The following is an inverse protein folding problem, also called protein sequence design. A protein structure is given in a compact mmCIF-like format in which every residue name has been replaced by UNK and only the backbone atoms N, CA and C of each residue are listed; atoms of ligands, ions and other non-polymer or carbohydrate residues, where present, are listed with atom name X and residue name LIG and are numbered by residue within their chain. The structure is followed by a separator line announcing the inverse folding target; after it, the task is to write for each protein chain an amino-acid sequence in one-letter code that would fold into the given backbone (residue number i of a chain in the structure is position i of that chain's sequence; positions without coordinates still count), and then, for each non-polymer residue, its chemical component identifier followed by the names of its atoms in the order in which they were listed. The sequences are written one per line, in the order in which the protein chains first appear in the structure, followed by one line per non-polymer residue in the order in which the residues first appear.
data_IF_784348839804
#
_entry.id   IF_784348839804
#
_cell.length_a   1.000
_cell.length_b   1.000
_cell.length_c   1.000
_cell.angle_alpha   90.00
_cell.angle_beta   90.00
_cell.angle_gamma   90.00
#
_symmetry.space_group_name_H-M   'P 1'
#
loop_
_entity.id
_entity.type
_entity.pdbx_description
1 polymer ?
#
# COMPACT_ATOMS: atom_id res chain seq x y z
N UNK A 1 -25.13 -1.39 8.94
CA UNK A 1 -24.03 -0.08 8.20
C UNK A 1 -22.94 -0.55 8.96
N UNK A 2 -21.97 -1.27 8.65
CA UNK A 2 -20.98 -1.74 9.28
C UNK A 2 -19.28 -0.15 9.48
N UNK A 3 -19.57 0.59 9.19
CA UNK A 3 -18.89 1.89 9.78
C UNK A 3 -17.96 1.85 10.91
N UNK A 4 -16.98 2.08 10.78
CA UNK A 4 -17.06 2.09 12.09
C UNK A 4 -15.63 0.44 12.83
N UNK A 5 -16.51 -0.69 12.05
CA UNK A 5 -16.09 -2.21 12.24
C UNK A 5 -14.34 -2.59 12.17
N UNK A 6 -14.21 -3.50 13.26
CA UNK A 6 -12.61 -3.16 13.42
C UNK A 6 -12.44 -4.36 12.05
N UNK A 7 -13.13 -4.74 11.23
CA UNK A 7 -12.65 -5.82 10.07
C UNK A 7 -12.54 -4.50 8.81
N UNK A 8 -12.91 -2.89 8.82
CA UNK A 8 -12.41 -2.14 7.89
C UNK A 8 -10.89 -1.49 8.41
N UNK A 9 -10.23 -1.62 9.40
CA UNK A 9 -9.61 -1.28 9.72
C UNK A 9 -7.89 -2.46 9.53
N UNK A 10 -8.40 -4.01 9.19
CA UNK A 10 -7.45 -5.14 9.40
C UNK A 10 -6.28 -4.86 7.89
N UNK A 11 -6.98 -4.18 6.72
CA UNK A 11 -5.99 -4.00 5.81
C UNK A 11 -5.26 -2.44 6.50
N UNK A 12 -5.70 -1.78 6.56
CA UNK A 12 -5.24 -0.24 7.08
C UNK A 12 -3.74 -0.76 8.04
N UNK A 13 -3.82 -2.00 9.27
CA UNK A 13 -2.66 -2.05 9.76
C UNK A 13 -1.81 -3.51 9.66
N UNK A 14 -1.99 -3.76 8.69
CA UNK A 14 -1.29 -4.93 7.81
C UNK A 14 -0.37 -4.35 7.06
N UNK A 15 -1.12 -3.10 6.42
CA UNK A 15 0.17 -2.69 5.99
C UNK A 15 0.64 -1.64 6.48
N UNK A 16 0.72 -1.04 7.63
CA UNK A 16 1.06 -0.46 8.68
C UNK A 16 2.26 -1.06 9.67
N UNK A 17 2.06 -2.35 9.89
CA UNK A 17 3.09 -3.07 10.66
C UNK A 17 3.72 -3.28 9.35
N UNK A 18 3.87 -3.38 8.06
CA UNK A 18 4.73 -3.86 7.01
C UNK A 18 5.56 -2.75 6.90
N UNK A 19 4.85 -1.55 6.56
CA UNK A 19 5.75 -0.27 6.71
C UNK A 19 6.34 -0.33 8.12
N UNK A 20 6.10 -0.30 8.96
CA UNK A 20 6.92 -0.20 10.47
C UNK A 20 8.45 -1.26 10.46
N UNK A 21 8.15 -2.44 10.49
CA UNK A 21 8.98 -3.29 10.19
C UNK A 21 10.14 -2.98 8.75
N UNK A 22 9.91 -3.31 7.89
CA UNK A 22 10.35 -3.20 6.66
C UNK A 22 11.19 -1.72 6.17
N UNK A 23 10.91 -0.85 6.85
CA UNK A 23 11.10 0.35 6.74
C UNK A 23 11.66 1.60 7.55
N UNK A 24 10.68 1.44 9.17
CA UNK A 24 10.78 2.47 9.94
C UNK A 24 11.98 2.46 10.65
N UNK A 25 11.67 0.90 11.34
CA UNK A 25 12.40 0.62 12.14
C UNK A 25 13.79 0.50 12.15
N UNK A 26 14.26 0.40 10.50
CA UNK A 26 15.58 -0.33 10.02
C UNK A 26 16.27 0.73 9.97
N UNK A 27 15.56 2.23 9.94
CA UNK A 27 16.32 3.12 9.62
C UNK A 27 15.92 4.67 10.60
N UNK A 28 17.15 5.20 11.13
CA UNK A 28 17.20 6.06 11.84
C UNK A 28 17.42 7.28 10.74
N UNK A 29 16.63 8.08 11.08
CA UNK A 29 15.79 9.41 10.54
C UNK A 29 16.11 10.53 11.01
N UNK A 30 17.49 11.54 10.32
CA UNK A 30 17.89 12.58 11.04
C UNK A 30 16.59 13.96 10.90
N UNK A 31 15.46 13.50 9.84
CA UNK A 31 14.88 14.54 10.09
C UNK A 31 13.17 13.93 9.60
N UNK A 32 12.27 14.59 9.88
CA UNK A 32 10.71 14.70 9.38
C UNK A 32 10.47 14.24 8.18
N UNK A 33 11.08 15.28 7.11
CA UNK A 33 11.31 15.19 6.05
C UNK A 33 12.10 14.20 5.33
N UNK A 34 13.36 13.56 5.61
CA UNK A 34 13.93 11.82 5.40
C UNK A 34 12.96 11.14 5.85
N UNK A 35 12.57 11.06 6.55
CA UNK A 35 11.43 9.97 7.11
C UNK A 35 10.43 9.73 6.15
N UNK A 36 9.27 11.23 5.57
CA UNK A 36 8.73 11.37 4.68
C UNK A 36 9.28 10.62 3.62
N UNK A 37 10.40 10.95 3.12
CA UNK A 37 10.97 11.02 1.72
C UNK A 37 10.86 9.12 1.58
N UNK A 38 11.86 8.31 2.97
CA UNK A 38 12.22 7.06 2.53
C UNK A 38 10.82 6.53 2.51
N UNK A 39 9.75 6.74 3.25
CA UNK A 39 8.28 6.27 3.34
C UNK A 39 7.74 6.31 2.19
N UNK A 40 7.67 7.03 1.32
CA UNK A 40 7.05 7.48 0.05
C UNK A 40 7.47 6.34 -1.27
N UNK A 41 9.04 6.52 -0.76
CA UNK A 41 9.76 5.65 -1.59
C UNK A 41 9.38 4.01 -1.56
N UNK A 42 8.98 3.43 -0.05
CA UNK A 42 8.29 2.47 0.14
C UNK A 42 7.61 2.09 -0.72
N UNK A 43 6.37 3.18 -0.64
CA UNK A 43 5.16 2.87 -1.09
C UNK A 43 5.14 2.78 -2.53
N UNK A 44 6.06 3.42 -2.93
CA UNK A 44 6.05 3.74 -4.41
C UNK A 44 6.55 1.97 -4.91
N UNK A 45 7.98 1.32 -4.42
CA UNK A 45 7.94 -0.04 -4.38
C UNK A 45 7.02 -0.92 -4.03
N UNK A 46 6.65 -1.10 -3.00
CA UNK A 46 5.53 -1.74 -2.62
C UNK A 46 4.07 -1.91 -3.61
N UNK A 47 3.91 -0.83 -3.64
CA UNK A 47 2.67 -0.92 -4.90
C UNK A 47 2.72 -1.42 -6.80
N UNK A 48 4.00 -0.79 -6.78
CA UNK A 48 4.17 -1.22 -8.45
C UNK A 48 5.25 -2.26 -8.69
N UNK A 49 6.34 -2.28 -7.34
CA UNK A 49 6.83 -3.69 -7.87
C UNK A 49 6.79 -4.93 -6.89
N UNK A 50 6.22 -4.73 -5.54
CA UNK A 50 6.17 -5.96 -4.92
C UNK A 50 4.97 -6.70 -5.79
N UNK A 51 5.50 -7.80 -5.85
CA UNK A 51 4.05 -8.70 -5.99
C UNK A 51 3.89 -9.39 -4.79
N UNK A 52 2.44 -9.41 -4.56
CA UNK A 52 1.52 -10.15 -3.69
C UNK A 52 0.65 -11.47 -3.87
N UNK A 53 1.15 -12.87 -3.04
CA UNK A 53 0.42 -14.01 -3.14
C UNK A 53 -1.18 -13.70 -3.20
N UNK A 54 -1.37 -13.06 -1.87
CA UNK A 54 -3.06 -12.81 -1.95
C UNK A 54 -3.96 -12.43 -2.98
N UNK A 55 -2.46 -11.36 -4.46
CA UNK A 55 -2.84 -10.38 -5.01
C UNK A 55 -2.51 -11.27 -6.50
N UNK A 56 -2.67 -13.08 -6.65
CA UNK A 56 -2.30 -14.04 -7.42
C UNK A 56 -0.62 -13.38 -8.01
N UNK A 57 -0.11 -12.85 -7.27
CA UNK A 57 1.55 -12.74 -7.19
C UNK A 57 1.47 -10.72 -8.30
N UNK A 58 0.01 -10.02 -8.47
CA UNK A 58 0.12 -9.24 -8.77
C UNK A 58 0.43 -8.18 -7.89
N UNK A 59 1.48 -6.62 -8.31
CA UNK A 59 1.11 -5.69 -7.76
C UNK A 59 -0.26 -4.97 -6.78
N UNK A 60 -0.35 -4.07 -6.29
CA UNK A 60 -1.50 -3.52 -5.39
C UNK A 60 -1.55 -2.55 -6.91
N UNK A 61 -0.98 -2.12 -7.50
CA UNK A 61 -1.44 -1.07 -8.81
C UNK A 61 -1.74 -1.87 -9.73
N UNK A 62 -1.45 -3.50 -10.50
CA UNK A 62 -1.80 -3.70 -11.18
C UNK A 62 -3.32 -4.81 -10.96
N UNK A 63 -3.23 -5.28 -9.65
CA UNK A 63 -4.64 -5.46 -9.17
C UNK A 63 -5.83 -4.31 -8.98
N UNK A 64 -5.60 -3.25 -8.50
CA UNK A 64 -6.31 -1.71 -8.73
C UNK A 64 -6.79 -1.84 -10.16
N UNK A 65 -5.88 -1.63 -11.34
CA UNK A 65 -6.20 -1.43 -12.72
C UNK A 65 -7.02 -2.83 -13.02
N UNK A 66 -6.82 -4.04 -12.67
CA UNK A 66 -7.78 -4.78 -13.21
C UNK A 66 -8.97 -5.05 -12.79
N UNK A 67 -9.33 -4.67 -11.45
CA UNK A 67 -10.61 -4.28 -10.78
C UNK A 67 -11.20 -3.47 -11.17
N UNK A 68 -10.71 -1.95 -11.58
CA UNK A 68 -11.30 -0.87 -12.45
C UNK A 68 -12.14 -1.52 -13.38
N UNK A 69 -13.69 -1.16 -13.13
CA UNK A 69 -14.86 -1.47 -14.17
C UNK A 69 -13.81 -0.83 -15.44
N UNK A 70 -14.30 -1.44 -16.43
CA UNK A 70 -14.41 -0.78 -17.88
C UNK A 70 -15.27 0.41 -18.25
N UNK A 71 -14.62 1.91 -17.60
CA UNK A 71 -15.69 2.78 -18.14
C UNK A 71 -15.47 2.94 -19.56
N UNK A 72 -16.62 2.54 -20.29
CA UNK A 72 -16.90 2.92 -21.68
C UNK A 72 -16.66 4.55 -22.12
N UNK A 73 -15.72 4.41 -22.76
CA UNK A 73 -15.35 5.95 -23.42
C UNK A 73 -16.63 6.12 -24.00
N UNK A 74 -17.19 7.20 -23.77
CA UNK A 74 -18.66 8.02 -24.02
C UNK A 74 -18.11 8.61 -25.49
N UNK A 75 -18.70 8.00 -26.57
CA UNK A 75 -18.65 8.10 -27.96
C UNK A 75 -18.62 10.09 -28.13
#
# INVERSE_FOLDING_TARGET
DGRGAWRDNVFVERLWRSVKYERIYLHAYDSVAQARASILDYFEWYNRERPHSSLNRQTPHQAYYDLLPIVKKAA
#
